data_IF_543531517596
#
_entry.id   IF_543531517596
#
_cell.length_a   1.000
_cell.length_b   1.000
_cell.length_c   1.000
_cell.angle_alpha   90.00
_cell.angle_beta   90.00
_cell.angle_gamma   90.00
#
_symmetry.space_group_name_H-M   'P 1'
#
loop_
_entity.id
_entity.type
_entity.pdbx_description
1 polymer ?
#
# COMPACT_ATOMS: atom_id res chain seq x y z
N UNK A 1 -5.68 28.00 -20.83
CA UNK A 1 -6.70 28.58 -21.65
C UNK A 1 -7.16 27.12 -22.13
N UNK A 2 -6.70 26.75 -23.49
CA UNK A 2 -7.35 25.77 -24.74
C UNK A 2 -8.23 24.48 -24.08
N UNK A 3 -7.11 23.65 -22.98
CA UNK A 3 -7.91 22.63 -22.91
C UNK A 3 -9.27 23.59 -21.82
N UNK A 4 -9.12 23.91 -20.72
CA UNK A 4 -9.89 24.28 -19.56
C UNK A 4 -11.30 24.87 -21.00
N UNK A 5 -10.95 25.40 -22.01
CA UNK A 5 -12.29 25.91 -22.84
C UNK A 5 -13.07 24.89 -23.16
N UNK A 6 -12.15 23.86 -23.80
CA UNK A 6 -12.38 22.48 -24.60
C UNK A 6 -13.24 21.47 -23.25
N UNK A 7 -12.95 21.38 -22.14
CA UNK A 7 -14.26 20.87 -20.92
C UNK A 7 -14.56 21.95 -20.93
N UNK A 8 -15.36 22.62 -21.68
CA UNK A 8 -16.98 23.78 -21.38
C UNK A 8 -16.46 24.67 -20.54
N UNK A 9 -15.39 25.50 -20.40
CA UNK A 9 -15.53 26.37 -19.13
C UNK A 9 -15.58 27.54 -20.45
N UNK A 10 -16.43 28.62 -20.15
CA UNK A 10 -16.59 29.88 -20.36
C UNK A 10 -15.73 31.24 -19.99
N UNK A 11 -15.20 30.92 -18.77
CA UNK A 11 -14.72 31.88 -18.15
C UNK A 11 -12.81 31.22 -18.00
N UNK A 12 -11.90 32.11 -18.27
CA UNK A 12 -10.57 32.23 -18.58
C UNK A 12 -10.30 31.38 -16.76
N UNK A 13 -9.10 30.58 -16.85
CA UNK A 13 -8.46 29.41 -15.75
C UNK A 13 -7.96 30.29 -14.99
N UNK A 14 -7.28 31.76 -15.66
CA UNK A 14 -6.71 32.44 -14.44
C UNK A 14 -7.36 33.32 -13.63
N UNK A 15 -8.37 33.52 -13.83
CA UNK A 15 -9.43 34.09 -12.61
C UNK A 15 -10.35 33.00 -12.05
N UNK A 16 -10.24 31.81 -12.02
CA UNK A 16 -10.82 30.40 -11.73
C UNK A 16 -10.37 30.12 -10.24
N UNK A 17 -11.05 29.70 -9.21
CA UNK A 17 -10.79 28.93 -7.98
C UNK A 17 -9.62 28.42 -7.85
N UNK A 18 -8.55 27.78 -7.06
CA UNK A 18 -7.74 27.10 -7.10
C UNK A 18 -8.49 26.28 -6.39
N UNK A 19 -7.75 25.01 -7.05
CA UNK A 19 -8.97 23.56 -6.64
C UNK A 19 -8.70 23.33 -4.83
N UNK A 20 -9.97 23.20 -4.38
CA UNK A 20 -10.13 22.81 -2.72
C UNK A 20 -9.72 21.34 -2.64
N UNK A 21 -9.29 21.24 -1.52
CA UNK A 21 -9.09 19.45 -0.88
C UNK A 21 -10.30 19.18 -0.32
N UNK A 22 -10.75 17.65 -1.15
CA UNK A 22 -11.55 17.27 -0.77
C UNK A 22 -11.33 16.00 0.40
N UNK A 23 -11.76 15.92 1.50
CA UNK A 23 -11.04 14.96 2.57
C UNK A 23 -12.00 13.39 2.30
N UNK A 24 -12.78 13.50 1.63
CA UNK A 24 -12.91 12.18 1.27
C UNK A 24 -12.17 11.20 -0.15
N UNK A 25 -11.43 12.00 -0.67
CA UNK A 25 -10.35 11.49 -1.34
C UNK A 25 -8.77 11.64 -1.17
N UNK A 26 -8.77 11.76 0.04
CA UNK A 26 -7.52 11.16 0.86
C UNK A 26 -7.35 10.12 1.74
N UNK A 27 -8.82 9.69 1.44
CA UNK A 27 -8.30 8.09 1.84
C UNK A 27 -7.93 7.52 0.78
N UNK A 28 -6.68 6.45 1.29
CA UNK A 28 -6.38 5.68 -0.03
C UNK A 28 -7.31 4.29 0.63
N UNK A 29 -7.72 3.60 -0.52
CA UNK A 29 -8.57 1.87 -0.14
C UNK A 29 -7.41 1.31 0.25
N UNK A 30 -5.91 1.27 -0.33
CA UNK A 30 -5.14 0.46 -0.11
C UNK A 30 -3.72 0.94 0.19
N UNK A 31 -3.11 -0.23 0.74
CA UNK A 31 -1.72 0.30 1.83
C UNK A 31 -0.67 -0.55 0.90
N UNK A 32 0.69 -0.43 0.91
CA UNK A 32 1.74 -0.78 0.64
C UNK A 32 2.47 -1.67 2.08
N UNK A 33 2.65 -3.15 1.87
CA UNK A 33 3.95 -3.12 2.88
C UNK A 33 4.60 -4.04 2.39
N UNK A 34 6.22 -3.59 2.56
CA UNK A 34 7.14 -4.15 2.95
C UNK A 34 7.16 -5.36 3.12
N UNK A 35 7.44 -5.95 3.02
CA UNK A 35 7.44 -7.98 3.46
C UNK A 35 9.56 -7.99 3.97
N UNK A 36 9.81 -7.90 5.13
CA UNK A 36 11.08 -8.28 5.23
C UNK A 36 11.10 -9.65 5.66
N UNK A 37 12.30 -10.24 5.65
CA UNK A 37 12.68 -11.68 6.41
C UNK A 37 14.24 -11.35 6.95
N UNK A 38 14.21 -11.69 8.15
CA UNK A 38 15.43 -11.35 8.81
C UNK A 38 15.76 -10.01 9.03
N UNK A 39 14.90 -8.89 9.25
CA UNK A 39 15.05 -7.72 8.74
C UNK A 39 15.26 -7.08 7.41
N UNK A 40 15.67 -7.85 6.20
CA UNK A 40 15.80 -7.39 5.17
C UNK A 40 14.66 -7.52 4.26
N UNK A 41 14.46 -6.37 3.49
CA UNK A 41 13.03 -6.45 2.42
C UNK A 41 13.43 -7.17 1.70
N UNK A 42 12.25 -7.92 1.40
CA UNK A 42 12.28 -8.89 0.27
C UNK A 42 11.37 -8.83 -0.76
N UNK A 43 10.18 -8.81 -0.60
CA UNK A 43 9.50 -8.34 -0.98
C UNK A 43 8.04 -7.23 -0.70
N UNK A 44 7.30 -6.64 -1.43
CA UNK A 44 5.75 -5.79 -1.40
C UNK A 44 4.60 -6.14 -1.99
N UNK A 45 4.00 -6.44 -0.87
CA UNK A 45 2.40 -6.48 -0.88
C UNK A 45 1.51 -4.87 -0.91
N UNK A 46 0.57 -5.17 -1.62
CA UNK A 46 -0.70 -4.23 -1.58
C UNK A 46 -1.65 -4.84 -0.80
N UNK A 47 -2.43 -4.06 0.16
CA UNK A 47 -3.72 -4.93 0.61
C UNK A 47 -4.39 -4.03 1.28
N UNK A 48 -5.77 -3.77 1.41
CA UNK A 48 -6.95 -3.10 1.39
C UNK A 48 -6.56 -2.28 3.19
N UNK A 49 -6.61 -0.73 2.51
CA UNK A 49 -6.81 0.05 4.07
C UNK A 49 -7.04 -0.46 5.12
N UNK A 50 -8.92 -1.17 5.04
CA UNK A 50 -9.04 -2.40 6.26
C UNK A 50 -8.92 -3.33 6.62
N UNK A 51 -7.83 -4.03 5.93
CA UNK A 51 -7.30 -5.03 6.11
C UNK A 51 -6.72 -5.61 7.69
N UNK A 52 -6.88 -6.43 8.29
CA UNK A 52 -6.52 -6.98 9.46
C UNK A 52 -5.44 -7.13 9.23
N UNK A 53 -4.56 -7.28 10.89
CA UNK A 53 -3.06 -7.97 10.77
C UNK A 53 -2.83 -9.56 10.44
N UNK A 54 -4.00 -10.61 10.55
CA UNK A 54 -4.41 -11.87 9.67
C UNK A 54 -4.09 -11.61 8.65
N UNK A 55 -5.00 -10.83 8.08
CA UNK A 55 -4.96 -10.71 6.47
C UNK A 55 -3.86 -10.12 6.07
N UNK A 56 -2.95 -9.05 6.42
CA UNK A 56 -1.82 -8.75 5.93
C UNK A 56 -0.76 -10.16 5.94
N UNK A 57 -0.61 -10.89 7.37
CA UNK A 57 -0.08 -11.86 7.52
C UNK A 57 -0.01 -13.29 6.60
N UNK A 58 -1.08 -13.33 6.30
CA UNK A 58 -1.28 -14.28 5.06
C UNK A 58 -1.19 -13.71 4.31
N UNK A 59 -1.08 -13.04 3.50
CA UNK A 59 -1.11 -11.95 2.16
C UNK A 59 0.61 -12.25 1.77
N UNK A 60 1.12 -11.83 2.95
CA UNK A 60 2.56 -11.85 3.10
C UNK A 60 3.30 -13.42 2.72
N UNK A 61 2.65 -14.39 3.54
CA UNK A 61 3.28 -15.37 3.49
C UNK A 61 2.64 -16.23 2.30
N UNK A 62 2.18 -15.82 1.61
CA UNK A 62 1.53 -16.38 0.47
C UNK A 62 2.30 -15.82 -0.81
N UNK A 63 2.97 -14.76 -0.73
CA UNK A 63 3.89 -13.82 -1.67
C UNK A 63 5.42 -14.91 -2.26
N UNK A 64 5.12 -15.63 -3.18
CA UNK A 64 6.11 -16.54 -4.07
C UNK A 64 7.59 -16.11 -3.67
N UNK A 65 7.91 -15.25 -3.56
CA UNK A 65 9.34 -14.43 -3.09
C UNK A 65 9.61 -15.10 -1.71
N UNK A 66 8.25 -14.79 -0.76
CA UNK A 66 8.33 -15.07 0.41
C UNK A 66 8.49 -17.20 0.70
N UNK A 67 7.63 -17.29 0.44
CA UNK A 67 7.47 -18.97 0.24
C UNK A 67 8.95 -19.94 -0.22
N UNK A 68 9.67 -19.21 -1.76
CA UNK A 68 11.01 -19.40 -1.69
C UNK A 68 12.13 -19.19 -0.96
N UNK A 69 11.97 -18.35 0.03
CA UNK A 69 12.60 -18.16 0.89
C UNK A 69 12.81 -18.96 2.49
N UNK A 70 11.22 -19.26 2.39
CA UNK A 70 11.52 -20.16 4.12
C UNK A 70 11.60 -21.12 3.51
N UNK A 71 11.69 -21.91 2.50
CA UNK A 71 12.21 -23.25 1.94
C UNK A 71 11.53 -24.37 2.98
N UNK A 72 10.11 -24.72 3.11
CA UNK A 72 9.07 -24.98 3.99
C UNK A 72 9.65 -25.01 5.77
N UNK A 73 10.37 -24.06 5.61
CA UNK A 73 10.68 -23.62 7.26
C UNK A 73 9.13 -22.88 7.79
N UNK A 74 8.83 -23.46 9.22
CA UNK A 74 7.95 -22.32 9.59
C UNK A 74 8.51 -21.50 10.39
N UNK A 75 8.33 -19.57 10.11
CA UNK A 75 8.62 -18.86 10.55
C UNK A 75 8.79 -19.21 12.64
N UNK A 76 9.72 -18.78 12.58
CA UNK A 76 9.45 -18.48 14.67
C UNK A 76 8.58 -17.47 14.87
N UNK A 77 8.74 -16.25 14.45
CA UNK A 77 7.96 -15.31 14.64
C UNK A 77 7.64 -14.06 13.68
N UNK A 78 6.36 -13.75 13.26
CA UNK A 78 5.71 -13.34 12.35
C UNK A 78 5.51 -11.61 13.16
N UNK A 79 5.89 -10.57 12.65
CA UNK A 79 5.53 -9.06 12.89
C UNK A 79 4.81 -7.98 12.01
N UNK A 80 3.70 -8.33 12.40
CA UNK A 80 2.76 -6.96 11.64
C UNK A 80 2.73 -5.95 12.35
N UNK A 81 3.14 -5.08 11.63
CA UNK A 81 3.04 -3.22 12.53
C UNK A 81 2.31 -2.58 11.17
N UNK A 82 0.52 -2.76 11.51
CA UNK A 82 -0.15 -2.22 10.86
C UNK A 82 0.14 -0.80 9.96
N UNK A 83 -0.27 -0.63 8.73
CA UNK A 83 0.30 0.76 7.93
C UNK A 83 1.19 1.01 7.46
N UNK A 84 1.88 -0.55 8.20
CA UNK A 84 3.89 0.20 7.76
C UNK A 84 4.41 -0.98 7.83
N UNK A 85 4.95 -2.62 7.47
CA UNK A 85 5.32 -3.56 7.46
C UNK A 85 5.37 -4.34 7.70
N UNK A 86 5.58 -5.69 7.39
CA UNK A 86 5.74 -7.21 8.34
C UNK A 86 7.37 -7.78 7.81
N UNK A 87 7.20 -8.01 9.14
CA UNK A 87 9.15 -9.07 8.90
C UNK A 87 9.00 -10.62 9.92
N UNK A 88 9.21 -10.99 9.01
CA UNK A 88 9.37 -13.07 9.46
C UNK A 88 10.84 -13.03 9.67
N UNK A 89 11.02 -13.25 10.80
CA UNK A 89 11.70 -14.51 11.85
C UNK A 89 12.30 -15.85 11.44
N UNK A 90 13.09 -16.29 10.75
CA UNK A 90 13.39 -17.22 10.67
C UNK A 90 14.37 -17.46 11.36
N UNK A 91 14.54 -18.81 12.09
CA UNK A 91 15.82 -19.35 13.57
C UNK A 91 16.51 -20.51 11.80
#
# INVERSE_FOLDING_TARGET
EDLWGRLGHEKSLAHGPFPRVEKKWLVADTVDYPIQVNGKVRSRTTVSADATKDDVEKTALEDEKIVGLLDGKAPTKIIVIPGRMVNIVLK
#
